data_IF_983344029287
#
_entry.id   IF_983344029287
#
_cell.length_a   1.000
_cell.length_b   1.000
_cell.length_c   1.000
_cell.angle_alpha   90.00
_cell.angle_beta   90.00
_cell.angle_gamma   90.00
#
_symmetry.space_group_name_H-M   'P 1'
#
loop_
_entity.id
_entity.type
_entity.pdbx_description
1 polymer ?
#
# COMPACT_ATOMS: atom_id res chain seq x y z
N UNK A 1 -25.31 -17.98 -7.00
CA UNK A 1 -24.13 -17.39 -5.43
C UNK A 1 -22.82 -17.06 -6.72
N UNK A 2 -21.96 -16.36 -6.08
CA UNK A 2 -20.68 -16.96 -6.95
C UNK A 2 -20.00 -17.65 -6.25
N UNK A 3 -18.89 -18.70 -6.62
CA UNK A 3 -18.45 -19.53 -6.16
C UNK A 3 -17.27 -19.34 -5.92
N UNK A 4 -16.58 -18.39 -5.03
CA UNK A 4 -15.53 -18.22 -4.87
C UNK A 4 -15.92 -17.74 -2.52
N UNK A 5 -14.36 -18.41 -1.97
CA UNK A 5 -14.50 -17.87 -0.49
C UNK A 5 -13.39 -16.94 -0.57
N UNK A 6 -14.03 -16.00 0.37
CA UNK A 6 -13.03 -14.85 1.39
C UNK A 6 -11.95 -15.36 2.45
N UNK A 7 -10.62 -15.54 1.80
CA UNK A 7 -9.73 -16.02 3.00
C UNK A 7 -9.60 -14.99 4.50
N UNK A 8 -9.20 -16.03 5.59
CA UNK A 8 -8.97 -14.76 6.32
C UNK A 8 -7.62 -14.33 6.36
N UNK A 9 -7.32 -13.48 7.24
CA UNK A 9 -6.08 -12.51 7.42
C UNK A 9 -4.93 -13.12 7.26
N UNK A 10 -4.71 -14.35 8.38
CA UNK A 10 -3.66 -15.22 8.73
C UNK A 10 -3.40 -16.32 7.52
N UNK A 11 -4.09 -16.86 6.76
CA UNK A 11 -3.72 -17.23 5.39
C UNK A 11 -3.20 -16.47 4.74
N UNK A 12 -3.84 -15.25 4.56
CA UNK A 12 -3.22 -13.86 3.42
C UNK A 12 -1.79 -14.23 3.69
N UNK A 13 -1.64 -13.75 5.15
CA UNK A 13 -0.20 -13.20 5.44
C UNK A 13 0.95 -14.51 4.99
N UNK A 14 0.47 -15.72 5.81
CA UNK A 14 1.47 -17.08 5.09
C UNK A 14 1.47 -17.45 3.83
N UNK A 15 0.59 -17.00 2.71
CA UNK A 15 0.74 -16.52 1.65
C UNK A 15 1.94 -15.57 0.93
N UNK A 16 1.84 -14.49 1.38
CA UNK A 16 2.67 -13.38 1.64
C UNK A 16 4.21 -13.75 1.67
N UNK A 17 4.03 -14.56 3.02
CA UNK A 17 5.71 -14.87 3.48
C UNK A 17 5.74 -15.95 2.29
N UNK A 18 5.20 -16.95 1.79
CA UNK A 18 5.91 -17.99 0.79
C UNK A 18 6.23 -17.15 -0.57
N UNK A 19 5.47 -16.25 -0.83
CA UNK A 19 5.46 -15.30 -2.06
C UNK A 19 6.90 -15.18 -2.34
N UNK A 20 7.11 -14.09 -0.60
CA UNK A 20 8.55 -13.62 -1.08
C UNK A 20 9.31 -14.09 -0.52
N UNK A 21 9.79 -15.41 0.13
CA UNK A 21 10.64 -16.47 0.30
C UNK A 21 11.17 -16.70 -1.22
N UNK A 22 10.67 -16.75 -2.21
CA UNK A 22 11.20 -17.32 -3.44
C UNK A 22 10.96 -16.18 -4.14
N UNK A 23 10.32 -15.53 -4.09
CA UNK A 23 10.55 -13.85 -5.30
C UNK A 23 10.34 -12.83 -4.53
N UNK A 24 12.08 -12.07 -4.34
CA UNK A 24 12.36 -11.19 -3.18
C UNK A 24 11.46 -10.31 -3.70
N UNK A 25 11.06 -10.07 -5.13
CA UNK A 25 10.13 -8.43 -5.73
C UNK A 25 9.05 -8.86 -6.41
N UNK A 26 7.82 -8.27 -6.18
CA UNK A 26 6.75 -8.15 -7.07
C UNK A 26 6.37 -6.73 -7.53
N UNK A 27 6.01 -6.51 -8.88
CA UNK A 27 5.96 -5.39 -9.50
C UNK A 27 5.03 -4.31 -9.55
N UNK A 28 3.97 -5.37 -9.22
CA UNK A 28 2.78 -4.38 -9.02
C UNK A 28 1.27 -5.19 -7.86
N UNK A 29 0.46 -4.42 -8.01
CA UNK A 29 -0.33 -4.86 -7.22
C UNK A 29 -1.33 -5.81 -7.80
N UNK A 30 -1.40 -5.84 -9.05
CA UNK A 30 -2.41 -6.80 -10.27
C UNK A 30 -1.34 -8.31 -9.67
N UNK A 31 -0.42 -8.19 -9.89
CA UNK A 31 0.67 -9.12 -9.97
C UNK A 31 1.03 -9.44 -8.51
N UNK A 32 1.24 -9.07 -7.13
CA UNK A 32 0.58 -9.43 -6.00
C UNK A 32 -0.49 -10.05 -5.87
N UNK A 33 -1.89 -10.15 -6.50
CA UNK A 33 -2.88 -10.61 -6.26
C UNK A 33 -2.89 -11.86 -7.05
N UNK A 34 -2.48 -11.94 -8.11
CA UNK A 34 -2.33 -13.24 -9.41
C UNK A 34 -1.41 -14.09 -7.84
N UNK A 35 -0.28 -13.62 -7.84
CA UNK A 35 0.32 -14.52 -7.08
C UNK A 35 -0.18 -15.17 -5.66
N UNK A 36 -0.82 -14.30 -4.89
CA UNK A 36 -1.31 -14.83 -4.02
C UNK A 36 -2.77 -15.87 -4.13
N UNK A 37 -3.90 -15.20 -5.26
CA UNK A 37 -4.62 -16.18 -5.55
C UNK A 37 -4.15 -17.92 -6.17
N UNK A 38 -2.99 -17.70 -6.51
CA UNK A 38 -2.32 -18.72 -7.45
C UNK A 38 -1.81 -19.47 -6.43
N UNK A 39 -1.01 -18.88 -5.38
CA UNK A 39 -0.72 -19.60 -4.28
C UNK A 39 -1.76 -20.26 -3.26
N UNK A 40 -3.07 -20.17 -3.18
CA UNK A 40 -4.28 -20.51 -2.49
C UNK A 40 -4.94 -21.80 -3.18
N UNK A 41 -4.88 -21.50 -4.18
CA UNK A 41 -5.33 -22.46 -5.18
C UNK A 41 -5.03 -24.34 -4.90
N UNK A 42 -6.18 -24.61 -3.88
CA UNK A 42 -6.37 -25.51 -3.47
C UNK A 42 -7.87 -26.07 -4.42
N UNK A 43 -8.46 -27.06 -3.32
CA UNK A 43 -10.01 -26.83 -4.08
C UNK A 43 -10.72 -26.00 -4.00
N UNK A 44 -10.56 -24.58 -3.00
CA UNK A 44 -11.11 -23.54 -3.30
C UNK A 44 -10.82 -22.82 -3.91
N UNK A 45 -11.85 -21.96 -4.89
CA UNK A 45 -11.80 -20.81 -5.81
C UNK A 45 -11.30 -19.55 -4.55
N UNK A 46 -10.63 -19.17 -4.18
CA UNK A 46 -10.36 -18.04 -3.45
C UNK A 46 -9.92 -16.46 -4.21
N UNK A 47 -10.53 -15.52 -3.37
CA UNK A 47 -10.37 -14.43 -3.88
C UNK A 47 -10.56 -13.27 -2.60
N UNK A 48 -8.70 -12.36 -2.83
CA UNK A 48 -8.94 -11.15 -2.11
C UNK A 48 -8.73 -9.55 -2.77
N UNK A 49 -9.36 -8.94 -1.92
CA UNK A 49 -9.13 -7.69 -2.80
C UNK A 49 -7.77 -6.87 -2.81
N UNK A 50 -7.38 -5.81 -3.84
CA UNK A 50 -6.19 -5.75 -3.67
C UNK A 50 -5.71 -4.48 -2.88
N UNK A 51 -7.17 -3.69 -1.85
CA UNK A 51 -6.57 -2.80 -1.48
C UNK A 51 -6.23 -3.41 0.08
N UNK A 52 -7.35 -4.83 0.46
CA UNK A 52 -6.86 -5.65 1.47
C UNK A 52 -5.61 -5.98 1.51
N UNK A 53 -4.97 -6.78 0.34
CA UNK A 53 -3.76 -7.82 -0.09
C UNK A 53 -2.54 -6.31 0.50
N UNK A 54 -2.93 -5.06 0.19
CA UNK A 54 -1.70 -4.54 0.04
C UNK A 54 -1.46 -3.62 1.44
N UNK A 55 -2.79 -3.58 2.25
CA UNK A 55 -2.82 -3.56 3.60
C UNK A 55 -1.89 -4.29 4.75
N UNK A 56 -2.36 -5.69 4.26
CA UNK A 56 -1.82 -6.87 4.59
C UNK A 56 -0.56 -6.86 4.67
N UNK A 57 0.01 -6.68 3.24
CA UNK A 57 1.00 -6.80 3.27
C UNK A 57 2.49 -5.58 3.31
N UNK A 58 1.66 -4.46 3.87
CA UNK A 58 2.70 -3.73 4.87
C UNK A 58 2.60 -3.57 6.42
N UNK A 59 1.57 -4.36 6.69
CA UNK A 59 1.09 -4.97 8.21
C UNK A 59 2.36 -5.79 8.48
N UNK A 60 2.65 -6.90 7.54
CA UNK A 60 3.59 -7.83 7.76
C UNK A 60 4.79 -7.54 8.02
N UNK A 61 5.25 -6.08 7.65
CA UNK A 61 6.58 -5.76 8.16
C UNK A 61 6.93 -7.22 6.55
N UNK A 62 7.43 -7.43 6.22
CA UNK A 62 7.74 -8.44 5.48
C UNK A 62 8.26 -7.66 3.90
N UNK A 63 7.69 -6.40 3.86
CA UNK A 63 7.67 -5.92 2.46
C UNK A 63 8.59 -4.56 2.90
N UNK A 64 9.06 -3.69 2.00
CA UNK A 64 9.51 -2.42 1.46
C UNK A 64 8.49 -2.48 0.35
N UNK A 65 7.83 -1.02 0.27
CA UNK A 65 6.78 -0.74 -0.91
C UNK A 65 7.25 0.27 -1.38
N UNK A 66 7.58 0.19 -2.61
CA UNK A 66 7.69 1.44 -3.47
C UNK A 66 6.56 2.10 -4.07
N UNK A 67 6.40 3.42 -3.89
CA UNK A 67 5.17 4.08 -4.53
C UNK A 67 5.04 4.99 -5.48
N UNK A 68 5.08 4.66 -6.82
CA UNK A 68 4.76 5.14 -8.31
C UNK A 68 3.91 6.11 -8.18
N UNK A 69 3.80 7.35 -8.26
CA UNK A 69 2.51 8.67 -8.03
C UNK A 69 3.04 9.38 -9.28
N UNK A 70 1.77 10.01 -9.63
CA UNK A 70 1.55 11.18 -10.59
C UNK A 70 1.01 12.24 -10.21
N UNK A 71 1.49 13.61 -10.24
CA UNK A 71 0.86 15.09 -9.21
C UNK A 71 -0.20 14.73 -10.69
N UNK A 72 -1.25 15.22 -9.63
CA UNK A 72 -2.61 16.30 -10.30
C UNK A 72 -2.52 17.61 -9.79
N UNK A 73 -2.96 18.74 -10.94
CA UNK A 73 -3.28 20.03 -10.65
C UNK A 73 -4.45 19.95 -8.86
N UNK A 74 -4.57 19.25 -8.76
CA UNK A 74 -6.08 19.26 -7.68
C UNK A 74 -4.91 19.44 -6.30
N UNK A 75 -5.41 20.91 -5.56
CA UNK A 75 -4.74 21.18 -4.66
C UNK A 75 -5.88 20.81 -3.11
N UNK A 76 -5.61 19.81 -2.70
CA UNK A 76 -6.61 18.85 -1.51
C UNK A 76 -6.27 18.71 -0.48
N UNK A 77 -6.80 19.11 1.08
CA UNK A 77 -6.31 18.53 1.68
C UNK A 77 -6.65 16.96 2.31
N UNK A 78 -5.67 16.26 2.06
CA UNK A 78 -5.66 15.05 2.38
C UNK A 78 -5.36 14.49 4.49
N UNK A 79 -6.85 13.80 4.70
CA UNK A 79 -7.08 13.47 6.17
C UNK A 79 -6.16 11.97 6.02
N UNK A 80 -6.65 10.82 5.37
CA UNK A 80 -6.54 9.46 5.05
C UNK A 80 -5.65 9.12 3.65
N UNK A 81 -4.78 8.28 4.38
CA UNK A 81 -3.64 7.79 3.28
C UNK A 81 -4.17 7.02 2.13
N UNK A 82 -4.23 6.87 0.80
CA UNK A 82 -4.65 6.84 -0.33
C UNK A 82 -4.23 5.06 -0.43
N UNK A 83 -2.82 5.23 0.27
CA UNK A 83 -2.24 3.39 -0.21
C UNK A 83 -2.77 2.57 1.02
N UNK A 84 -3.06 3.18 2.36
CA UNK A 84 -2.94 2.23 3.34
C UNK A 84 -4.45 2.67 3.98
N UNK A 85 -4.41 3.96 4.52
CA UNK A 85 -5.64 4.29 5.08
C UNK A 85 -5.81 4.81 5.99
N UNK A 86 -4.15 5.09 6.56
CA UNK A 86 -4.04 5.48 7.55
C UNK A 86 -3.72 7.47 8.04
N UNK A 87 -4.28 7.74 9.12
CA UNK A 87 -4.27 8.97 9.09
C UNK A 87 -2.99 9.26 8.62
N UNK A 88 -2.62 10.95 7.90
CA UNK A 88 -1.76 11.60 7.36
C UNK A 88 -1.36 12.73 8.78
N UNK A 89 -0.03 13.03 8.30
CA UNK A 89 0.37 13.74 9.50
C UNK A 89 0.74 14.92 8.48
N UNK A 90 0.84 16.24 8.84
CA UNK A 90 1.07 17.30 8.09
C UNK A 90 2.34 18.02 8.48
N UNK A 91 3.34 18.12 6.81
CA UNK A 91 4.53 18.13 6.53
C UNK A 91 4.11 19.87 7.11
N UNK A 92 5.11 20.38 7.91
CA UNK A 92 5.09 22.16 8.47
C UNK A 92 6.56 22.82 8.16
N UNK A 93 6.19 23.79 7.69
CA UNK A 93 7.88 24.70 8.14
C UNK A 93 7.31 25.80 8.70
N UNK A 94 8.29 26.52 9.18
CA UNK A 94 8.37 27.47 9.86
C UNK A 94 8.56 28.77 8.57
N UNK A 95 7.40 29.54 8.57
CA UNK A 95 7.88 31.14 7.80
C UNK A 95 9.07 32.24 8.71
N UNK A 96 9.53 32.73 8.28
CA UNK A 96 10.76 34.10 8.45
C UNK A 96 10.10 34.93 9.67
N UNK A 97 8.54 35.23 9.68
CA UNK A 97 7.68 35.90 10.74
C UNK A 97 7.21 34.62 11.95
N UNK A 98 7.58 33.57 11.88
CA UNK A 98 7.09 32.75 13.14
C UNK A 98 6.31 32.09 13.01
N UNK A 99 5.31 32.23 12.15
CA UNK A 99 4.67 31.32 11.29
C UNK A 99 4.59 30.07 11.23
N UNK A 100 3.81 29.48 10.94
CA UNK A 100 3.76 27.96 10.26
C UNK A 100 3.20 28.03 8.83
N UNK A 101 3.66 27.07 7.83
CA UNK A 101 2.82 26.82 6.68
C UNK A 101 2.67 25.21 6.66
N UNK A 102 1.76 24.70 5.95
CA UNK A 102 1.77 23.20 5.54
C UNK A 102 2.08 23.03 4.11
N UNK A 103 3.49 22.35 3.70
CA UNK A 103 4.03 22.34 3.15
C UNK A 103 3.36 20.73 1.88
N UNK A 104 2.49 19.83 3.00
CA UNK A 104 2.08 18.50 2.35
C UNK A 104 1.66 17.98 3.60
N UNK A 105 1.33 16.19 2.89
CA UNK A 105 1.13 15.19 4.02
C UNK A 105 2.02 14.23 4.29
N UNK A 106 2.26 13.38 4.96
CA UNK A 106 3.51 12.13 4.95
C UNK A 106 2.50 11.23 5.85
N UNK A 107 2.49 9.43 5.60
CA UNK A 107 2.16 8.56 6.03
C UNK A 107 3.66 8.44 6.45
N UNK A 108 3.01 7.62 7.60
CA UNK A 108 4.46 7.02 8.92
C UNK A 108 4.02 5.68 8.77
N UNK A 109 3.31 4.98 7.90
CA UNK A 109 3.05 3.78 8.37
C UNK A 109 3.55 2.70 6.78
N UNK A 110 3.01 3.81 5.71
CA UNK A 110 3.00 3.42 4.08
C UNK A 110 4.49 4.36 3.32
N UNK A 111 4.93 5.30 4.14
CA UNK A 111 6.22 6.18 3.88
C UNK A 111 5.48 7.26 2.55
N UNK A 112 4.31 6.77 2.26
CA UNK A 112 3.13 7.90 1.08
C UNK A 112 3.55 9.09 1.74
N UNK A 113 3.77 9.99 0.60
CA UNK A 113 3.51 11.29 0.65
C UNK A 113 2.93 12.33 -0.49
N UNK A 114 2.86 13.37 -0.03
CA UNK A 114 2.36 14.37 -0.78
C UNK A 114 2.33 15.67 -0.79
N UNK A 115 2.67 16.37 -1.76
CA UNK A 115 2.65 18.19 -1.53
C UNK A 115 1.44 18.49 -1.33
N UNK A 116 1.11 19.90 -1.53
CA UNK A 116 -0.02 20.57 -1.30
C UNK A 116 -0.79 20.03 -3.20
N UNK A 117 -0.26 19.98 -3.75
CA UNK A 117 -0.61 19.23 -5.03
C UNK A 117 -0.76 17.56 -4.82
N UNK A 118 -2.02 17.37 -4.84
CA UNK A 118 -2.03 16.07 -4.92
C UNK A 118 -1.36 14.71 -5.74
N UNK A 119 -0.34 14.00 -4.60
CA UNK A 119 -0.16 12.47 -5.75
C UNK A 119 -1.11 11.07 -5.67
N UNK A 120 -1.35 11.22 -6.71
CA UNK A 120 -2.14 9.80 -7.15
C UNK A 120 -1.45 8.52 -7.00
N UNK A 121 -1.07 7.51 -6.22
CA UNK A 121 -0.27 6.54 -6.42
C UNK A 121 -1.22 5.71 -7.85
N UNK A 122 0.27 5.17 -8.96
CA UNK A 122 -0.59 4.63 -9.97
C UNK A 122 0.03 2.70 -10.21
N UNK A 123 1.30 2.82 -9.48
CA UNK A 123 1.90 1.37 -9.20
C UNK A 123 2.82 1.28 -7.89
N UNK A 124 2.63 0.52 -7.41
CA UNK A 124 3.05 -0.56 -6.16
C UNK A 124 4.22 -1.32 -6.94
N UNK A 125 5.75 -1.40 -6.14
CA UNK A 125 6.65 -2.11 -6.06
C UNK A 125 6.93 -2.83 -4.18
N UNK A 126 6.62 -4.25 -4.62
CA UNK A 126 6.97 -4.99 -2.90
C UNK A 126 8.44 -5.42 -3.06
N UNK A 127 8.91 -5.14 -2.33
CA UNK A 127 10.13 -5.86 -2.30
C UNK A 127 10.53 -6.24 -0.94
N UNK A 128 11.15 -7.70 -0.61
CA UNK A 128 11.21 -8.21 0.76
C UNK A 128 12.24 -7.50 1.81
N UNK A 129 11.71 -7.18 2.86
CA UNK A 129 12.56 -6.42 3.54
C UNK A 129 13.77 -7.56 3.61
N UNK A 130 15.02 -7.32 3.69
CA UNK A 130 16.44 -8.03 4.17
C UNK A 130 16.66 -8.39 5.38
#
# INVERSE_FOLDING_TARGET
>A
MPSYRIPNDARVRESLHRIFSTRPMVDSQRRLKALVEKDMKGDEKYRVGEPRLRVLAIESGLVNLEIRCRDTPEMRSLVKCPVCGERLKKVRNMTVYGGTVTLGYRCERCKYWTGLRRRVPTRYVFTRRS
#
